data_IF_569826627220
#
_entry.id   IF_569826627220
#
_cell.length_a   1.000
_cell.length_b   1.000
_cell.length_c   1.000
_cell.angle_alpha   90.00
_cell.angle_beta   90.00
_cell.angle_gamma   90.00
#
_symmetry.space_group_name_H-M   'P 1'
#
loop_
_entity.id
_entity.type
_entity.pdbx_description
1 polymer ?
#
# COMPACT_ATOMS: atom_id res chain seq x y z
N UNK A 1 0.17 -11.65 -13.36
CA UNK A 1 -1.12 -10.94 -12.46
C UNK A 1 -2.20 -12.07 -12.24
N UNK A 2 -2.79 -12.53 -13.40
CA UNK A 2 -3.57 -13.34 -13.10
C UNK A 2 -3.68 -15.19 -12.22
N UNK A 3 -2.04 -15.31 -11.89
CA UNK A 3 -1.97 -16.60 -11.69
C UNK A 3 -2.20 -16.21 -10.29
N UNK A 4 -1.69 -15.15 -9.53
CA UNK A 4 -2.08 -14.13 -8.46
C UNK A 4 -3.24 -14.28 -7.72
N UNK A 5 -3.77 -13.49 -8.96
CA UNK A 5 -5.70 -13.54 -8.07
C UNK A 5 -6.00 -14.88 -7.92
N UNK A 6 -5.69 -15.86 -9.30
CA UNK A 6 -6.00 -17.41 -9.10
C UNK A 6 -5.70 -18.07 -7.69
N UNK A 7 -4.84 -17.80 -7.21
CA UNK A 7 -4.32 -18.62 -5.65
C UNK A 7 -5.15 -17.79 -4.50
N UNK A 8 -4.59 -16.19 -4.74
CA UNK A 8 -5.60 -15.32 -3.56
C UNK A 8 -7.49 -15.80 -3.80
N UNK A 9 -7.90 -15.73 -4.22
CA UNK A 9 -9.67 -16.28 -4.49
C UNK A 9 -9.79 -17.63 -4.01
N UNK A 10 -8.46 -18.85 -4.06
CA UNK A 10 -8.54 -20.16 -3.58
C UNK A 10 -8.23 -20.13 -2.18
N UNK A 11 -7.31 -19.57 -1.98
CA UNK A 11 -6.81 -19.27 -0.58
C UNK A 11 -8.31 -18.48 0.39
N UNK A 12 -8.80 -17.50 0.21
CA UNK A 12 -10.48 -17.10 0.68
C UNK A 12 -11.59 -18.06 0.34
N UNK A 13 -11.76 -18.80 -0.64
CA UNK A 13 -12.30 -19.73 -0.43
C UNK A 13 -12.32 -21.12 0.60
N UNK A 14 -10.75 -21.07 0.85
CA UNK A 14 -10.81 -22.33 1.66
C UNK A 14 -10.45 -22.11 3.20
N UNK A 15 -10.83 -20.58 3.23
CA UNK A 15 -10.59 -19.56 4.50
C UNK A 15 -12.27 -19.82 4.73
N UNK A 16 -12.97 -19.17 3.97
CA UNK A 16 -14.65 -19.21 3.82
C UNK A 16 -15.11 -20.72 4.17
N UNK A 17 -14.33 -21.60 3.71
CA UNK A 17 -15.29 -23.23 4.22
C UNK A 17 -14.90 -23.50 5.88
N UNK A 18 -13.30 -23.19 6.05
CA UNK A 18 -13.50 -23.38 7.32
C UNK A 18 -13.65 -22.37 8.34
N UNK A 19 -14.30 -21.52 8.41
CA UNK A 19 -14.87 -20.31 9.10
C UNK A 19 -15.97 -21.17 9.18
N UNK A 20 -16.82 -21.00 8.41
CA UNK A 20 -18.02 -21.52 7.94
C UNK A 20 -18.42 -23.09 8.91
N UNK A 21 -17.43 -23.94 9.00
CA UNK A 21 -17.33 -25.27 9.43
C UNK A 21 -17.46 -24.49 11.12
N UNK A 22 -16.54 -24.09 11.79
CA UNK A 22 -16.18 -23.55 13.05
C UNK A 22 -17.01 -22.82 13.14
N UNK A 23 -17.72 -22.02 12.78
CA UNK A 23 -19.01 -20.94 13.31
C UNK A 23 -20.37 -21.11 12.23
N UNK A 24 -20.88 -22.33 12.63
CA UNK A 24 -21.96 -22.33 11.62
C UNK A 24 -23.18 -21.81 12.12
N UNK A 25 -23.17 -20.96 13.02
CA UNK A 25 -24.37 -19.93 13.74
C UNK A 25 -23.98 -18.32 12.69
N UNK A 26 -22.63 -18.31 12.52
CA UNK A 26 -22.66 -16.80 11.75
C UNK A 26 -22.78 -16.81 10.18
N UNK A 27 -23.57 -16.05 9.73
CA UNK A 27 -24.01 -16.00 8.39
C UNK A 27 -22.85 -15.05 7.83
N UNK A 28 -21.99 -15.31 6.83
CA UNK A 28 -20.62 -15.11 6.78
C UNK A 28 -20.59 -14.70 5.14
N UNK A 29 -20.02 -13.62 4.40
CA UNK A 29 -19.97 -13.84 3.06
C UNK A 29 -18.92 -13.82 2.54
N UNK A 30 -18.55 -13.69 0.95
CA UNK A 30 -17.32 -14.15 0.54
C UNK A 30 -16.95 -12.87 -0.95
N UNK A 31 -16.05 -12.09 -0.84
CA UNK A 31 -15.49 -11.60 -1.72
C UNK A 31 -14.07 -11.69 -2.57
N UNK A 32 -14.15 -11.54 -3.58
CA UNK A 32 -12.69 -12.21 -4.28
C UNK A 32 -12.68 -11.18 -6.25
N UNK A 33 -11.34 -11.46 -6.60
CA UNK A 33 -11.23 -10.80 -7.75
C UNK A 33 -12.29 -11.26 -8.68
N UNK A 34 -12.38 -12.60 -8.59
CA UNK A 34 -12.78 -13.48 -9.78
C UNK A 34 -14.31 -13.50 -9.99
N UNK A 35 -14.71 -12.84 -8.54
CA UNK A 35 -16.84 -12.96 -8.74
C UNK A 35 -17.37 -12.15 -9.87
N UNK A 36 -18.68 -12.08 -10.51
CA UNK A 36 -18.64 -10.58 -10.97
C UNK A 36 -18.95 -9.39 -10.30
N UNK A 37 -19.26 -8.58 -10.84
CA UNK A 37 -19.18 -7.30 -10.18
C UNK A 37 -20.73 -7.69 -9.59
N UNK A 38 -22.08 -7.91 -10.04
CA UNK A 38 -23.37 -8.05 -9.43
C UNK A 38 -23.29 -8.64 -8.16
N UNK A 39 -22.57 -9.93 -8.15
CA UNK A 39 -22.41 -10.88 -7.26
C UNK A 39 -21.46 -9.70 -5.95
N UNK A 40 -20.73 -8.97 -6.12
CA UNK A 40 -19.61 -8.61 -5.31
C UNK A 40 -20.69 -7.51 -4.52
N UNK A 41 -20.99 -6.72 -5.50
CA UNK A 41 -22.33 -5.87 -4.97
C UNK A 41 -23.31 -6.37 -4.03
N UNK A 42 -24.15 -7.72 -4.57
CA UNK A 42 -25.00 -8.29 -3.62
C UNK A 42 -24.53 -8.01 -1.89
N UNK A 43 -23.35 -9.18 -2.29
CA UNK A 43 -22.81 -9.70 -0.66
C UNK A 43 -22.25 -8.23 -0.19
N UNK A 44 -21.39 -7.18 -0.52
CA UNK A 44 -21.14 -5.67 0.27
C UNK A 44 -22.56 -5.77 0.90
N UNK A 45 -23.41 -5.50 -0.16
CA UNK A 45 -24.99 -4.55 0.19
C UNK A 45 -25.58 -5.18 1.58
N UNK A 46 -25.50 -7.02 1.49
CA UNK A 46 -26.23 -8.06 2.56
C UNK A 46 -25.09 -7.41 3.87
N UNK A 47 -24.29 -7.30 3.37
CA UNK A 47 -23.30 -6.86 4.96
C UNK A 47 -22.91 -5.47 5.37
N UNK A 48 -23.34 -4.83 4.59
CA UNK A 48 -23.59 -2.97 4.75
C UNK A 48 -25.37 -3.15 5.62
N UNK A 49 -26.01 -4.31 5.34
CA UNK A 49 -27.46 -4.11 5.91
C UNK A 49 -27.86 -4.94 7.04
N UNK A 50 -26.11 -5.78 7.78
CA UNK A 50 -26.37 -6.07 8.91
C UNK A 50 -26.69 -8.06 8.79
N UNK A 51 -26.70 -8.49 7.39
CA UNK A 51 -27.45 -9.59 7.01
C UNK A 51 -26.31 -10.76 7.39
N UNK A 52 -25.14 -10.01 7.21
CA UNK A 52 -23.82 -10.85 7.40
C UNK A 52 -23.22 -10.37 8.50
N UNK A 53 -22.90 -11.52 9.61
CA UNK A 53 -21.77 -10.99 10.47
C UNK A 53 -20.43 -10.37 10.35
N UNK A 54 -20.09 -11.48 9.17
CA UNK A 54 -18.39 -12.01 9.08
C UNK A 54 -18.05 -11.41 7.25
N UNK A 55 -17.32 -10.92 6.42
CA UNK A 55 -16.88 -10.83 5.34
C UNK A 55 -15.83 -11.37 5.37
N UNK A 56 -15.29 -12.24 4.41
CA UNK A 56 -14.16 -12.91 3.81
C UNK A 56 -13.64 -11.81 2.35
N UNK A 57 -12.80 -11.42 2.67
CA UNK A 57 -12.33 -10.78 1.27
C UNK A 57 -11.33 -10.96 0.89
N UNK A 58 -10.58 -11.10 0.01
CA UNK A 58 -9.37 -10.34 -1.02
C UNK A 58 -9.00 -8.92 -1.18
N UNK A 59 -7.91 -8.72 -1.30
CA UNK A 59 -7.39 -7.29 -1.08
C UNK A 59 -8.23 -6.30 -2.41
N UNK A 60 -9.21 -7.48 -3.19
CA UNK A 60 -9.74 -6.56 -4.09
C UNK A 60 -11.11 -5.86 -3.84
N UNK A 61 -11.00 -5.49 -2.36
CA UNK A 61 -12.08 -4.50 -1.85
C UNK A 61 -11.14 -3.03 -1.41
N UNK A 62 -10.49 -2.73 -1.90
CA UNK A 62 -9.36 -1.99 -1.49
C UNK A 62 -10.07 -0.53 -2.20
N UNK A 63 -11.23 -0.35 -2.82
CA UNK A 63 -11.48 0.84 -3.73
C UNK A 63 -13.00 0.95 -3.40
N UNK A 64 -13.44 1.56 -2.70
CA UNK A 64 -14.75 3.06 -2.28
C UNK A 64 -15.75 1.79 -2.08
N UNK A 65 -15.42 0.77 -0.60
CA UNK A 65 -16.59 0.54 -0.30
C UNK A 65 -16.14 0.97 1.57
N UNK A 66 -17.34 1.89 1.91
CA UNK A 66 -16.95 1.94 3.14
C UNK A 66 -18.28 1.10 3.84
N UNK A 67 -18.02 0.36 5.11
CA UNK A 67 -18.43 -0.38 6.02
C UNK A 67 -18.63 0.63 7.16
N UNK A 68 -19.78 1.34 7.78
CA UNK A 68 -19.62 1.87 8.82
C UNK A 68 -19.90 1.02 10.15
N UNK A 69 -20.56 0.01 9.90
CA UNK A 69 -20.90 -1.09 11.00
C UNK A 69 -20.00 -1.99 11.24
N UNK A 70 -18.77 -2.19 10.32
CA UNK A 70 -17.54 -3.00 10.16
C UNK A 70 -16.94 -2.58 12.09
N UNK A 71 -16.69 -3.06 12.97
CA UNK A 71 -15.89 -3.30 14.38
C UNK A 71 -15.03 -3.73 13.69
N UNK A 72 -14.61 -4.52 13.59
CA UNK A 72 -13.40 -5.45 13.51
C UNK A 72 -12.94 -5.56 12.01
N UNK A 73 -11.18 -5.90 11.78
CA UNK A 73 -10.82 -5.50 10.73
C UNK A 73 -9.67 -6.85 11.42
N UNK A 74 -9.53 -8.19 10.26
CA UNK A 74 -8.42 -8.75 10.51
C UNK A 74 -8.02 -8.63 8.94
N UNK A 75 -6.44 -8.92 9.25
CA UNK A 75 -5.58 -8.37 8.15
C UNK A 75 -4.77 -10.09 8.04
N UNK A 76 -4.44 -10.92 7.34
CA UNK A 76 -4.06 -12.03 6.93
C UNK A 76 -2.65 -11.63 6.31
N UNK A 77 -1.07 -12.33 7.19
CA UNK A 77 -0.67 -11.85 6.05
C UNK A 77 0.05 -10.76 6.19
N UNK A 78 0.00 -9.73 7.10
CA UNK A 78 0.11 -8.21 7.04
C UNK A 78 1.32 -8.26 6.58
N UNK A 79 2.52 -8.56 6.95
CA UNK A 79 4.27 -8.49 6.76
C UNK A 79 4.47 -8.40 4.98
N UNK A 80 3.32 -8.93 3.76
CA UNK A 80 3.09 -9.02 2.58
C UNK A 80 3.21 -7.48 2.07
N UNK A 81 1.69 -7.16 2.97
CA UNK A 81 1.39 -6.00 2.24
C UNK A 81 2.31 -4.27 2.31
N UNK A 82 2.33 -3.55 1.69
CA UNK A 82 2.67 -2.31 1.51
C UNK A 82 2.15 -1.27 2.87
N UNK A 83 3.00 -0.67 3.32
CA UNK A 83 2.41 0.04 4.31
C UNK A 83 1.07 1.17 4.16
N UNK A 84 1.22 1.71 2.88
CA UNK A 84 0.10 2.40 2.33
C UNK A 84 -1.09 1.65 1.91
N UNK A 85 -1.05 0.52 2.01
CA UNK A 85 -2.55 -0.64 1.99
C UNK A 85 -2.77 -0.97 2.96
N UNK A 86 -2.06 -1.19 3.69
CA UNK A 86 -2.32 -1.71 5.40
C UNK A 86 -3.30 -0.34 6.18
N UNK A 87 -2.57 0.64 5.44
CA UNK A 87 -3.47 2.12 6.60
C UNK A 87 -4.50 2.56 6.07
N UNK A 88 -4.91 2.22 4.42
CA UNK A 88 -6.50 2.10 3.62
C UNK A 88 -7.38 1.30 4.22
N UNK A 89 -6.27 -0.37 4.36
CA UNK A 89 -7.25 -0.81 4.59
C UNK A 89 -8.20 -0.68 6.19
N UNK A 90 -7.11 -0.41 7.06
CA UNK A 90 -7.25 -0.13 8.73
C UNK A 90 -8.35 0.83 8.38
N UNK A 91 -8.32 1.87 7.28
CA UNK A 91 -9.14 3.20 7.48
C UNK A 91 -10.60 2.53 6.88
N UNK A 92 -10.94 1.49 6.61
CA UNK A 92 -12.34 1.14 6.65
C UNK A 92 -13.04 0.53 7.39
N UNK A 93 -12.53 0.72 8.15
CA UNK A 93 -13.77 -0.02 9.83
C UNK A 93 -13.10 1.57 10.50
N UNK A 94 -13.89 1.62 11.72
CA UNK A 94 -14.12 2.70 12.82
C UNK A 94 -14.70 3.79 12.37
N UNK A 95 -15.24 4.17 11.22
CA UNK A 95 -16.46 5.56 10.91
C UNK A 95 -17.54 5.56 11.39
N UNK A 96 -17.95 4.26 12.32
CA UNK A 96 -19.02 4.18 13.42
C UNK A 96 -18.80 5.09 14.39
N UNK A 97 -19.84 4.75 15.03
CA UNK A 97 -19.86 5.21 16.62
C UNK A 97 -19.07 4.63 17.68
N UNK A 98 -19.14 3.46 17.22
CA UNK A 98 -18.41 1.81 18.30
C UNK A 98 -16.78 2.28 18.09
N UNK A 99 -15.83 1.61 18.94
CA UNK A 99 -14.63 1.36 19.05
C UNK A 99 -14.45 0.35 17.99
N UNK A 100 -13.35 0.53 16.96
CA UNK A 100 -12.83 -0.82 16.19
C UNK A 100 -11.32 -1.57 16.44
N UNK A 101 -11.59 -1.99 15.84
CA UNK A 101 -9.66 -2.62 16.05
C UNK A 101 -9.74 -3.21 15.02
N UNK A 102 -8.02 -3.18 14.55
CA UNK A 102 -7.89 -3.76 13.39
C UNK A 102 -6.40 -4.95 14.06
N UNK A 103 -6.44 -5.93 13.55
CA UNK A 103 -5.48 -7.33 13.73
C UNK A 103 -4.99 -7.44 12.56
N UNK A 104 -3.69 -7.31 12.99
CA UNK A 104 -2.75 -7.56 12.18
C UNK A 104 -2.09 -9.14 12.32
N UNK A 105 -2.08 -9.93 11.72
CA UNK A 105 -1.57 -11.19 11.45
C UNK A 105 -0.49 -11.67 10.38
N UNK A 106 0.43 -12.03 11.12
CA UNK A 106 1.53 -11.89 10.23
C UNK A 106 2.63 -13.23 10.63
N UNK A 107 3.38 -13.73 9.66
CA UNK A 107 3.81 -15.11 9.83
C UNK A 107 5.63 -14.57 10.28
N UNK A 108 6.19 -15.60 11.16
CA UNK A 108 7.85 -14.78 11.94
C UNK A 108 8.09 -15.51 11.20
N UNK A 109 9.83 -15.35 10.61
CA UNK A 109 10.67 -14.54 10.98
C UNK A 109 10.30 -13.28 10.82
N UNK A 110 9.94 -11.90 11.12
CA UNK A 110 9.44 -10.97 10.08
C UNK A 110 11.14 -10.08 9.56
N UNK A 111 11.05 -9.51 9.08
CA UNK A 111 12.61 -9.10 8.35
C UNK A 111 12.34 -7.58 8.88
N UNK A 112 13.18 -6.93 8.84
CA UNK A 112 13.66 -5.50 9.76
C UNK A 112 12.34 -4.67 9.25
N UNK A 113 12.43 -4.19 8.05
CA UNK A 113 11.22 -3.56 7.60
C UNK A 113 10.00 -4.12 7.48
N UNK A 114 9.64 -5.08 7.77
CA UNK A 114 8.07 -6.18 8.20
C UNK A 114 7.56 -4.88 9.84
N UNK A 115 9.00 -5.31 10.47
CA UNK A 115 8.66 -4.97 11.79
C UNK A 115 8.48 -3.10 12.30
N UNK A 116 9.05 -3.06 11.11
CA UNK A 116 9.16 -1.27 11.25
C UNK A 116 7.35 -0.68 10.97
N UNK A 117 7.19 -1.32 9.61
CA UNK A 117 5.85 -0.90 8.96
C UNK A 117 4.71 -1.32 10.36
N UNK A 118 4.66 -2.71 10.40
CA UNK A 118 3.91 -3.33 11.19
C UNK A 118 3.51 -1.93 12.95
N UNK A 119 4.80 -1.83 13.26
CA UNK A 119 5.12 -1.20 14.34
C UNK A 119 4.58 0.29 14.15
N UNK A 120 4.13 0.80 13.30
CA UNK A 120 4.53 2.38 12.91
C UNK A 120 2.51 2.80 12.84
N UNK A 121 1.94 1.53 12.31
CA UNK A 121 0.43 1.40 11.81
C UNK A 121 0.10 0.91 12.95
N UNK A 122 0.37 0.56 14.02
CA UNK A 122 0.00 0.54 15.61
C UNK A 122 0.29 1.41 16.56
N UNK A 123 1.30 2.18 16.30
CA UNK A 123 1.76 3.56 17.01
C UNK A 123 1.30 4.78 16.40
N UNK A 124 0.69 4.67 15.04
CA UNK A 124 0.15 5.99 14.53
C UNK A 124 -1.01 5.90 13.33
N UNK A 125 -2.06 6.81 13.63
CA UNK A 125 -3.55 7.01 12.58
C UNK A 125 -3.08 7.91 11.78
N UNK A 126 -2.24 8.76 12.22
CA UNK A 126 -1.90 9.70 11.07
C UNK A 126 -0.88 9.62 9.66
N UNK A 127 -2.35 9.33 9.29
CA UNK A 127 -2.08 9.55 7.28
C UNK A 127 -0.26 10.14 7.09
N UNK A 128 -0.11 11.13 7.44
CA UNK A 128 0.98 12.03 7.19
C UNK A 128 2.15 11.40 7.44
N UNK A 129 2.31 11.43 8.53
CA UNK A 129 3.21 10.02 9.71
C UNK A 129 3.58 9.08 8.99
N UNK A 130 2.50 8.44 8.20
CA UNK A 130 2.51 6.94 7.97
C UNK A 130 3.42 6.98 6.40
N UNK A 131 2.77 8.27 5.70
CA UNK A 131 2.93 8.67 4.18
C UNK A 131 5.18 8.73 4.57
N UNK A 132 5.20 9.43 5.14
CA UNK A 132 6.73 9.45 5.49
C UNK A 132 7.35 8.49 6.12
N UNK A 133 6.63 7.45 6.83
CA UNK A 133 7.84 6.78 7.40
C UNK A 133 7.33 5.70 6.09
N UNK A 134 6.23 5.58 5.34
CA UNK A 134 6.65 4.44 4.01
C UNK A 134 7.41 4.86 3.18
N UNK A 135 7.84 6.72 2.99
CA UNK A 135 9.06 7.05 2.13
C UNK A 135 10.47 6.18 3.12
N UNK A 136 10.57 6.94 3.98
CA UNK A 136 11.84 6.59 4.77
C UNK A 136 12.28 4.88 4.97
N UNK A 137 11.22 3.88 4.75
CA UNK A 137 11.28 2.20 4.76
C UNK A 137 11.61 2.04 3.02
N UNK A 138 11.07 2.48 2.26
CA UNK A 138 10.85 2.41 0.46
C UNK A 138 12.36 2.91 -0.08
N UNK A 139 13.11 4.02 0.58
CA UNK A 139 13.61 4.86 0.16
C UNK A 139 12.88 5.25 -0.46
N UNK A 140 13.42 7.00 -1.55
CA UNK A 140 12.44 7.82 -2.13
C UNK A 140 12.22 6.92 -3.39
N UNK A 141 12.39 5.80 -4.03
CA UNK A 141 11.87 5.54 -5.56
C UNK A 141 13.28 5.51 -6.27
N UNK A 142 13.23 5.04 -7.17
CA UNK A 142 14.10 5.34 -8.46
C UNK A 142 13.30 6.61 -8.86
N UNK A 143 13.43 7.77 -9.45
CA UNK A 143 13.07 9.03 -9.50
C UNK A 143 12.59 8.42 -11.40
N UNK A 144 13.25 7.74 -11.89
CA UNK A 144 13.54 7.39 -13.31
C UNK A 144 12.94 5.81 -13.70
N UNK A 145 12.04 5.22 -12.33
CA UNK A 145 10.90 4.18 -13.09
C UNK A 145 11.62 2.72 -13.32
N UNK A 146 12.61 2.53 -13.42
CA UNK A 146 13.57 1.15 -13.30
C UNK A 146 13.79 -0.18 -12.30
N UNK A 147 13.56 0.51 -11.21
CA UNK A 147 14.32 -0.60 -9.89
C UNK A 147 13.77 0.10 -8.75
N UNK A 148 12.71 -0.81 -8.38
CA UNK A 148 11.99 -0.78 -7.36
C UNK A 148 13.24 -1.40 -5.95
N UNK A 149 14.30 -0.74 -6.18
CA UNK A 149 15.31 -1.09 -5.07
C UNK A 149 15.81 -0.13 -4.02
N UNK A 150 15.16 0.13 -3.35
CA UNK A 150 15.04 1.32 -1.84
C UNK A 150 16.11 2.14 -1.93
N UNK A 151 17.39 2.43 -2.94
CA UNK A 151 18.33 3.23 -3.11
C UNK A 151 18.23 4.00 -4.17
N UNK A 152 17.91 5.44 -3.44
CA UNK A 152 18.07 6.29 -4.32
C UNK A 152 19.09 6.27 -5.37
N UNK A 153 19.46 6.57 -7.04
CA UNK A 153 20.97 6.50 -7.43
C UNK A 153 21.58 7.44 -7.24
N UNK A 154 21.54 8.59 -5.99
CA UNK A 154 22.61 9.92 -5.98
C UNK A 154 23.55 9.08 -5.80
N UNK A 155 24.58 9.61 -6.28
CA UNK A 155 26.17 9.04 -5.76
C UNK A 155 26.48 10.02 -4.44
N UNK A 156 26.06 10.88 -4.43
CA UNK A 156 27.02 11.87 -3.37
C UNK A 156 25.78 12.43 -2.22
N UNK A 157 24.74 12.92 -3.16
CA UNK A 157 23.38 13.16 -2.11
C UNK A 157 22.23 11.87 -1.22
N UNK A 158 22.09 12.61 0.21
CA UNK A 158 20.97 11.81 0.89
C UNK A 158 20.18 12.72 1.14
N UNK A 159 19.35 12.00 0.48
CA UNK A 159 17.65 13.02 0.88
C UNK A 159 17.88 13.38 2.32
N UNK A 160 17.84 12.44 3.21
CA UNK A 160 17.61 12.54 4.79
C UNK A 160 18.48 13.39 5.41
N UNK A 161 19.70 13.81 4.88
CA UNK A 161 20.71 14.75 5.05
C UNK A 161 20.46 16.17 4.44
N UNK A 162 20.44 15.84 3.22
CA UNK A 162 20.84 17.21 2.48
C UNK A 162 19.49 17.93 1.78
N UNK A 163 17.96 17.61 2.34
CA UNK A 163 16.94 18.15 2.10
C UNK A 163 16.57 19.19 2.04
N UNK A 164 17.24 19.92 2.99
CA UNK A 164 17.88 21.52 3.34
C UNK A 164 18.05 22.41 1.74
N UNK A 165 18.71 21.59 1.32
CA UNK A 165 19.27 21.97 -0.57
C UNK A 165 18.37 21.87 -1.34
N UNK A 166 17.47 21.43 -1.53
CA UNK A 166 16.30 20.89 -2.06
C UNK A 166 15.62 22.13 -3.31
N UNK A 167 15.60 23.35 -2.27
CA UNK A 167 14.89 24.37 -2.27
C UNK A 167 15.88 25.29 -4.03
N UNK A 168 17.46 25.30 -3.04
CA UNK A 168 18.56 26.22 -4.07
C UNK A 168 18.67 24.78 -5.03
N UNK A 169 18.64 24.05 -4.85
CA UNK A 169 18.82 22.66 -6.26
C UNK A 169 17.82 23.16 -7.63
N UNK A 170 16.76 23.03 -6.98
CA UNK A 170 15.65 23.62 -7.67
C UNK A 170 16.15 25.01 -8.82
N UNK A 171 16.21 25.92 -7.96
CA UNK A 171 16.43 27.14 -8.46
C UNK A 171 17.68 27.07 -9.79
N UNK A 172 19.07 26.49 -8.74
CA UNK A 172 20.02 26.60 -9.33
C UNK A 172 19.84 25.69 -10.71
N UNK A 173 18.77 24.16 -10.55
CA UNK A 173 18.65 23.59 -12.14
C UNK A 173 17.78 24.53 -12.95
N UNK A 174 16.85 25.23 -12.55
CA UNK A 174 16.05 26.31 -13.52
C UNK A 174 17.12 27.22 -14.27
N UNK A 175 18.06 27.47 -13.43
CA UNK A 175 18.84 28.86 -14.23
C UNK A 175 19.95 27.69 -14.93
N UNK A 176 20.86 26.79 -15.08
CA UNK A 176 21.56 26.02 -15.36
C UNK A 176 20.76 26.06 -16.68
N UNK A 177 19.33 25.52 -16.72
CA UNK A 177 18.97 25.16 -17.99
C UNK A 177 18.57 26.12 -18.78
N UNK A 178 18.22 27.28 -18.45
CA UNK A 178 17.86 28.42 -18.78
C UNK A 178 19.20 29.23 -19.66
N UNK A 179 19.72 29.29 -18.77
CA UNK A 179 21.30 30.48 -19.04
C UNK A 179 22.49 29.18 -19.94
N UNK A 180 22.51 28.04 -19.81
CA UNK A 180 23.77 27.39 -19.86
C UNK A 180 23.08 25.35 -20.52
N UNK A 181 22.26 25.69 -21.36
CA UNK A 181 22.14 24.49 -21.99
C UNK A 181 22.92 23.81 -22.37
N UNK A 182 24.02 23.83 -23.09
CA UNK A 182 25.37 22.98 -23.28
C UNK A 182 25.81 22.65 -21.91
N UNK A 183 25.77 23.18 -21.14
CA UNK A 183 25.94 22.61 -19.59
C UNK A 183 25.03 22.06 -18.75
N UNK A 184 23.98 22.29 -19.04
CA UNK A 184 22.96 21.40 -18.44
C UNK A 184 23.05 20.12 -19.73
N UNK A 185 23.17 20.02 -20.49
CA UNK A 185 23.58 18.41 -21.05
C UNK A 185 24.31 17.65 -21.00
N UNK A 186 25.81 18.40 -20.76
CA UNK A 186 27.19 17.71 -20.40
C UNK A 186 26.65 17.18 -18.54
N UNK A 187 26.20 17.87 -17.69
CA UNK A 187 25.73 17.35 -16.63
C UNK A 187 24.79 16.29 -16.81
N UNK A 188 24.04 16.05 -17.57
CA UNK A 188 22.94 14.99 -17.41
C UNK A 188 23.89 13.69 -18.10
N UNK A 189 24.54 13.82 -19.14
CA UNK A 189 25.26 12.93 -19.84
C UNK A 189 26.46 12.11 -18.58
N UNK A 190 26.81 13.26 -18.01
CA UNK A 190 27.55 12.10 -16.61
C UNK A 190 27.10 12.03 -15.59
N UNK A 191 26.18 12.62 -15.23
CA UNK A 191 24.99 11.87 -14.09
C UNK A 191 24.24 10.92 -14.27
N UNK A 192 23.66 11.05 -15.51
CA UNK A 192 22.59 9.85 -15.48
C UNK A 192 22.39 9.48 -17.15
N UNK A 193 23.78 8.84 -17.61
CA UNK A 193 24.33 8.45 -19.08
C UNK A 193 22.88 7.71 -19.91
N UNK A 194 21.32 7.53 -18.84
CA UNK A 194 20.77 6.92 -19.25
C UNK A 194 19.24 7.63 -19.88
N UNK A 195 19.69 8.60 -19.36
CA UNK A 195 18.46 9.67 -19.50
C UNK A 195 17.62 9.74 -20.48
N UNK A 196 18.28 9.39 -22.04
CA UNK A 196 17.11 9.66 -22.65
C UNK A 196 16.10 8.52 -23.13
N UNK A 197 16.52 7.31 -22.26
CA UNK A 197 15.66 6.39 -21.90
C UNK A 197 14.32 6.31 -21.11
N UNK A 198 14.41 7.32 -20.47
CA UNK A 198 13.30 8.32 -19.48
C UNK A 198 12.15 9.20 -20.34
N UNK A 199 12.45 9.53 -21.37
CA UNK A 199 12.24 11.22 -21.88
C UNK A 199 10.99 10.64 -22.22
N UNK A 200 10.48 9.26 -22.86
CA UNK A 200 9.47 8.81 -23.24
C UNK A 200 8.16 7.16 -22.57
N UNK A 201 8.24 8.26 -21.13
CA UNK A 201 6.88 7.16 -20.46
C UNK A 201 6.09 8.77 -20.23
#
# INVERSE_FOLDING_TARGET
>A
VEQSETLDAQAAEATYQEIKERFPELNIGLVHGKMKADEKQSVMQAFKDNQLQLLIATTVIEVGVDVPNASIMVIENAERLGLSQLHQLRGRVGRGATASFCALLYKTPLSQNGHERLSILRESNDGFVIAEKDLEIRGPGELLGTKQTGDMGFRVARLERDDHLLTQAHYVAEQILKNYPKQADALLKRWLPEAPRYAYV
#
